data_IF_616374740528
#
_entry.id   IF_616374740528
#
_cell.length_a   1.000
_cell.length_b   1.000
_cell.length_c   1.000
_cell.angle_alpha   90.00
_cell.angle_beta   90.00
_cell.angle_gamma   90.00
#
_symmetry.space_group_name_H-M   'P 1'
#
loop_
_entity.id
_entity.type
_entity.pdbx_description
1 polymer ?
#
# COMPACT_ATOMS: atom_id res chain seq x y z
N UNK A 1 0.48 -5.40 -17.20
CA UNK A 1 0.67 -3.51 -16.25
C UNK A 1 0.96 -3.95 -14.88
N UNK A 2 1.75 -2.84 -14.71
CA UNK A 2 2.50 -3.46 -13.55
C UNK A 2 1.70 -2.45 -12.26
N UNK A 3 1.33 -3.04 -10.82
CA UNK A 3 0.61 -2.07 -10.02
C UNK A 3 1.17 -2.82 -8.64
N UNK A 4 0.92 -1.94 -7.96
CA UNK A 4 1.85 -1.66 -6.35
C UNK A 4 1.20 -1.74 -5.33
N UNK A 5 1.27 -2.12 -4.46
CA UNK A 5 0.35 -2.52 -2.85
C UNK A 5 1.25 -2.07 -1.88
N UNK A 6 0.44 -1.34 -0.83
CA UNK A 6 0.79 -1.23 0.21
C UNK A 6 0.12 -1.85 1.20
N UNK A 7 0.23 -2.62 2.38
CA UNK A 7 -0.59 -3.60 3.54
C UNK A 7 -0.24 -2.51 4.20
N UNK A 8 -1.70 -3.05 5.41
CA UNK A 8 -2.06 -2.76 6.17
C UNK A 8 -2.25 -3.76 7.45
N UNK A 9 -2.55 -3.47 8.77
CA UNK A 9 -3.01 -4.32 9.72
C UNK A 9 -4.18 -4.35 10.08
N UNK A 10 -4.81 -2.92 9.91
CA UNK A 10 -6.39 -2.70 9.73
C UNK A 10 -6.35 -1.73 9.12
N UNK A 11 -8.23 -1.51 9.15
CA UNK A 11 -8.24 -0.15 7.90
C UNK A 11 -8.25 0.93 8.83
N UNK A 12 -8.14 1.51 9.79
CA UNK A 12 -7.69 2.59 10.64
C UNK A 12 -6.23 3.25 9.78
N UNK A 13 -5.39 2.71 10.04
CA UNK A 13 -4.03 3.11 9.11
C UNK A 13 -3.89 3.34 7.41
N UNK A 14 -4.93 2.35 7.04
CA UNK A 14 -5.56 2.44 6.26
C UNK A 14 -5.91 3.54 5.73
N UNK A 15 -6.74 3.93 5.85
CA UNK A 15 -7.69 4.90 6.44
C UNK A 15 -6.57 6.11 6.30
N UNK A 16 -6.03 6.47 7.18
CA UNK A 16 -5.06 7.49 7.37
C UNK A 16 -4.54 7.80 6.60
N UNK A 17 -3.33 7.02 5.43
CA UNK A 17 -2.61 6.38 4.65
C UNK A 17 -2.92 7.47 3.52
N UNK A 18 -4.40 6.41 3.03
CA UNK A 18 -4.85 7.11 2.09
C UNK A 18 -5.25 8.59 1.86
N UNK A 19 -6.43 9.19 3.52
CA UNK A 19 -6.12 10.55 3.57
C UNK A 19 -4.52 11.52 3.01
N UNK A 20 -3.83 10.70 3.97
CA UNK A 20 -2.84 11.62 3.63
C UNK A 20 -1.92 11.39 2.13
N UNK A 21 -2.14 10.46 1.78
CA UNK A 21 -1.68 10.58 0.29
C UNK A 21 -2.43 10.97 -1.05
N UNK A 22 -3.27 11.49 -0.51
CA UNK A 22 -4.21 12.15 -1.54
C UNK A 22 -4.05 13.58 -1.17
N UNK A 23 -4.17 14.45 0.14
CA UNK A 23 -3.75 15.33 0.19
C UNK A 23 -2.15 15.71 -0.26
N UNK A 24 -1.49 14.70 -0.85
CA UNK A 24 -0.31 15.08 -1.59
C UNK A 24 0.01 14.59 -2.83
N UNK A 25 -1.39 14.52 -3.03
CA UNK A 25 -1.55 13.89 -5.15
C UNK A 25 -1.05 12.51 -5.37
N UNK A 26 -1.11 11.73 -3.94
CA UNK A 26 -0.80 10.74 -4.63
C UNK A 26 -2.48 9.77 -4.66
N UNK A 27 -2.79 9.51 -5.99
CA UNK A 27 -4.28 8.78 -5.73
C UNK A 27 -3.94 6.99 -5.29
N UNK A 28 -5.20 6.59 -4.37
CA UNK A 28 -4.73 5.36 -4.08
C UNK A 28 -6.15 4.74 -3.95
N UNK A 29 -6.35 3.50 -4.01
CA UNK A 29 -7.55 2.65 -4.04
C UNK A 29 -7.45 1.50 -3.00
N UNK A 30 -8.53 2.14 -2.01
CA UNK A 30 -8.51 0.84 -0.36
C UNK A 30 -8.98 -0.35 -0.95
N UNK A 31 -8.98 -1.25 -0.68
CA UNK A 31 -9.56 -2.62 -0.63
C UNK A 31 -8.60 -3.50 0.06
N UNK A 32 -9.67 -4.74 0.56
CA UNK A 32 -9.49 -5.31 1.22
C UNK A 32 -7.52 -6.00 1.01
N UNK A 33 -6.87 -6.50 1.54
CA UNK A 33 -5.72 -7.26 0.79
C UNK A 33 -6.39 -9.03 0.55
N UNK A 34 -5.67 -9.05 -0.66
CA UNK A 34 -5.72 -10.22 -1.15
C UNK A 34 -5.53 -11.30 -0.18
N UNK A 35 -5.95 -12.73 -0.32
CA UNK A 35 -5.16 -13.65 0.59
C UNK A 35 -3.79 -14.00 0.66
N UNK A 36 -3.56 -14.01 -1.11
CA UNK A 36 -2.25 -14.54 -1.13
C UNK A 36 -1.52 -13.24 -1.05
N UNK A 37 -1.55 -12.40 -0.50
CA UNK A 37 -0.44 -11.31 -0.33
C UNK A 37 -0.36 -11.00 1.40
N UNK A 38 -1.30 -11.55 2.14
CA UNK A 38 -1.89 -11.80 3.48
C UNK A 38 -1.91 -13.13 3.85
N UNK A 39 -1.27 -13.72 4.33
CA UNK A 39 -1.85 -14.78 4.69
C UNK A 39 -2.35 -15.59 6.46
N UNK A 40 -2.21 -14.26 7.32
CA UNK A 40 -2.82 -14.13 8.38
C UNK A 40 -4.21 -13.55 8.23
N UNK A 41 -4.81 -13.32 7.09
CA UNK A 41 -6.48 -12.97 6.50
C UNK A 41 -7.16 -12.04 6.79
N UNK A 42 -7.04 -10.74 7.54
CA UNK A 42 -7.39 -9.91 7.91
C UNK A 42 -6.59 -8.47 8.07
N UNK A 43 -6.75 -7.97 6.49
CA UNK A 43 -5.82 -6.62 6.33
C UNK A 43 -6.51 -5.85 4.91
N UNK A 44 -6.25 -4.68 5.00
CA UNK A 44 -6.44 -3.90 4.06
C UNK A 44 -5.45 -3.37 3.32
N UNK A 45 -5.43 -3.16 1.72
CA UNK A 45 -4.08 -2.55 1.11
C UNK A 45 -4.42 -1.38 0.40
N UNK A 46 -3.53 -0.71 -0.04
CA UNK A 46 -3.94 0.75 -0.75
C UNK A 46 -2.97 0.02 -2.17
N UNK A 47 -4.05 0.09 -3.48
CA UNK A 47 -3.25 -0.26 -4.51
C UNK A 47 -2.80 1.65 -5.30
N UNK A 48 -1.84 1.84 -5.86
CA UNK A 48 -1.29 2.80 -6.33
C UNK A 48 -0.37 2.32 -7.23
N UNK A 49 -0.17 3.46 -8.53
CA UNK A 49 0.70 3.64 -9.26
C UNK A 49 2.34 3.62 -8.71
N UNK A 50 2.99 2.36 -9.47
CA UNK A 50 4.53 2.22 -9.20
C UNK A 50 5.48 3.18 -9.04
N UNK A 51 5.15 4.09 -9.67
CA UNK A 51 5.83 5.60 -9.83
C UNK A 51 6.19 6.59 -9.01
N UNK A 52 4.44 6.41 -7.99
CA UNK A 52 4.37 7.18 -6.79
C UNK A 52 4.71 6.33 -5.37
N UNK A 53 4.95 4.96 -5.67
CA UNK A 53 5.33 4.07 -4.31
C UNK A 53 6.03 4.62 -3.43
N UNK A 54 7.57 4.88 -3.81
CA UNK A 54 8.57 5.61 -3.20
C UNK A 54 8.21 6.89 -2.47
N UNK A 55 7.63 7.85 -2.84
CA UNK A 55 6.88 8.85 -2.45
C UNK A 55 6.07 8.23 -1.34
N UNK A 56 5.17 7.98 -1.71
CA UNK A 56 4.09 7.65 -0.68
C UNK A 56 4.63 6.67 0.33
N UNK A 57 5.74 5.46 0.38
CA UNK A 57 6.44 4.81 1.34
C UNK A 57 7.19 6.15 2.40
N UNK A 58 7.65 6.94 1.47
CA UNK A 58 8.70 7.89 2.14
C UNK A 58 7.29 9.55 3.66
N UNK A 59 6.51 9.05 2.56
CA UNK A 59 5.24 10.11 3.08
C UNK A 59 4.86 9.45 4.25
N UNK A 60 4.23 8.22 4.47
CA UNK A 60 3.61 7.31 5.57
C UNK A 60 4.36 7.17 6.41
N UNK A 61 5.99 6.97 6.07
CA UNK A 61 6.58 6.97 7.33
C UNK A 61 7.30 8.75 7.80
N UNK A 62 7.34 9.44 7.32
CA UNK A 62 7.46 10.52 7.91
C UNK A 62 6.74 11.16 8.56
N UNK A 63 5.32 10.90 8.53
CA UNK A 63 4.04 10.92 9.23
C UNK A 63 3.94 10.17 10.01
N UNK A 64 4.30 9.23 10.61
CA UNK A 64 4.49 8.31 11.47
C UNK A 64 2.88 7.44 11.08
N UNK A 65 2.71 7.24 10.07
CA UNK A 65 1.53 6.16 9.99
C UNK A 65 2.14 4.84 9.43
N UNK A 66 1.91 3.92 10.47
CA UNK A 66 2.44 2.69 10.03
C UNK A 66 1.77 1.56 9.09
N UNK A 67 2.17 1.08 7.93
CA UNK A 67 2.35 0.14 7.05
C UNK A 67 3.01 -1.21 7.19
N UNK A 68 2.55 -2.18 6.41
CA UNK A 68 3.18 -3.43 6.80
C UNK A 68 4.41 -3.50 5.76
N UNK A 69 3.67 -4.08 4.44
CA UNK A 69 4.57 -4.48 3.65
C UNK A 69 4.08 -3.92 2.26
N UNK A 70 5.06 -3.71 1.07
CA UNK A 70 4.82 -3.38 0.10
C UNK A 70 5.14 -4.25 -0.67
N UNK A 71 4.05 -4.52 -1.72
CA UNK A 71 4.30 -5.20 -2.86
C UNK A 71 4.21 -4.64 -4.17
N UNK A 72 4.85 -5.27 -5.65
CA UNK A 72 4.33 -5.54 -6.90
C UNK A 72 4.06 -6.47 -7.39
N UNK A 73 3.13 -6.11 -8.30
CA UNK A 73 2.68 -7.52 -9.07
C UNK A 73 2.65 -7.12 -10.20
N UNK A 74 3.25 -8.04 -11.16
CA UNK A 74 3.55 -7.57 -12.48
C UNK A 74 3.40 -8.85 -13.20
N UNK A 75 2.75 -8.87 -14.64
CA UNK A 75 2.15 -10.32 -15.35
C UNK A 75 2.03 -10.90 -14.39
N UNK A 76 0.85 -11.06 -13.39
CA UNK A 76 0.61 -12.44 -12.40
C UNK A 76 1.41 -12.66 -11.36
N UNK A 77 3.11 -11.94 -10.90
CA UNK A 77 3.97 -12.37 -10.27
C UNK A 77 3.75 -11.32 -9.22
N UNK A 78 3.94 -11.59 -8.16
CA UNK A 78 4.05 -10.80 -6.69
C UNK A 78 4.92 -10.73 -6.42
N UNK A 79 5.57 -9.74 -5.86
CA UNK A 79 7.38 -9.46 -5.08
C UNK A 79 7.08 -8.74 -4.35
N UNK A 80 7.86 -8.63 -3.20
CA UNK A 80 8.20 -7.92 -1.95
C UNK A 80 9.27 -6.69 -2.25
N UNK A 81 8.70 -4.81 -2.06
CA UNK A 81 9.56 -3.96 -2.29
C UNK A 81 9.89 -3.74 -0.90
N UNK A 82 11.09 -3.50 -0.70
CA UNK A 82 12.17 -3.38 0.30
C UNK A 82 12.38 -1.46 -0.15
N UNK A 83 11.28 -0.61 0.39
CA UNK A 83 11.58 0.64 0.37
C UNK A 83 12.23 1.71 1.56
#
# INVERSE_FOLDING_TARGET
MNRNFITFRSITPAQQAQRLLRREGVETLLQRTPRHMEQQGCGYCLRLRPEQTGLAAELLRRSGVPFRRIYTVMDGQMEELML
#
